data_IF_577279434829
#
_entry.id   IF_577279434829
#
_cell.length_a   1.000
_cell.length_b   1.000
_cell.length_c   1.000
_cell.angle_alpha   90.00
_cell.angle_beta   90.00
_cell.angle_gamma   90.00
#
_symmetry.space_group_name_H-M   'P 1'
#
loop_
_entity.id
_entity.type
_entity.pdbx_description
1 polymer ?
#
# COMPACT_ATOMS: atom_id res chain seq x y z
N UNK A 1 9.45 1.16 10.38
CA UNK A 1 8.93 0.08 10.83
C UNK A 1 7.52 0.77 11.71
N UNK A 2 7.75 1.95 12.67
CA UNK A 2 6.19 1.95 13.19
C UNK A 2 4.72 2.17 12.22
N UNK A 3 4.90 3.30 10.92
CA UNK A 3 3.95 2.93 10.15
C UNK A 3 2.95 2.04 9.29
N UNK A 4 4.49 0.91 9.18
CA UNK A 4 3.96 -0.38 8.62
C UNK A 4 3.22 -1.44 9.48
N UNK A 5 4.11 -0.92 10.86
CA UNK A 5 2.95 -2.06 11.79
C UNK A 5 1.35 -1.69 12.66
N UNK A 6 1.52 0.03 11.84
CA UNK A 6 -0.34 0.28 11.99
C UNK A 6 -1.30 -0.16 10.69
N UNK A 7 -0.50 -0.24 9.43
CA UNK A 7 -0.88 -0.54 8.56
C UNK A 7 -1.41 -2.04 8.28
N UNK A 8 -0.23 -2.64 9.12
CA UNK A 8 -0.57 -4.36 9.14
C UNK A 8 -1.65 -4.91 10.33
N UNK A 9 -1.82 -4.10 11.15
CA UNK A 9 -2.85 -4.21 12.32
C UNK A 9 -4.50 -3.59 11.59
N UNK A 10 -4.50 -2.98 10.76
CA UNK A 10 -5.71 -2.44 10.15
C UNK A 10 -5.97 -3.31 9.27
N UNK A 11 -5.19 -4.03 8.75
CA UNK A 11 -5.62 -5.28 7.99
C UNK A 11 -5.65 -6.37 8.45
N UNK A 12 -5.53 -6.71 9.42
CA UNK A 12 -5.86 -7.77 10.92
C UNK A 12 -7.22 -7.87 11.06
N UNK A 13 -7.81 -6.41 10.89
CA UNK A 13 -8.93 -6.07 11.73
C UNK A 13 -10.00 -6.41 10.65
N UNK A 14 -9.52 -6.23 9.04
CA UNK A 14 -10.28 -6.31 8.06
C UNK A 14 -10.18 -7.93 7.86
N UNK A 15 -9.49 -8.33 8.11
CA UNK A 15 -9.54 -9.67 7.68
C UNK A 15 -10.77 -10.56 8.76
N UNK A 16 -10.69 -10.18 10.07
CA UNK A 16 -11.65 -10.40 11.13
C UNK A 16 -13.16 -9.63 10.52
N UNK A 17 -13.18 -8.89 10.08
CA UNK A 17 -14.25 -8.11 9.59
C UNK A 17 -14.92 -8.86 8.49
N UNK A 18 -14.06 -9.33 7.40
CA UNK A 18 -14.61 -10.00 5.96
C UNK A 18 -15.28 -9.51 5.33
N UNK A 19 -15.13 -8.76 4.72
CA UNK A 19 -15.72 -7.41 3.73
C UNK A 19 -16.08 -7.93 2.44
N UNK A 20 -17.13 -7.73 1.67
CA UNK A 20 -17.39 -8.43 0.85
C UNK A 20 -16.31 -7.80 -0.40
N UNK A 21 -16.00 -6.18 -0.35
CA UNK A 21 -15.02 -5.78 -1.13
C UNK A 21 -13.85 -4.67 -0.44
N UNK A 22 -12.85 -4.67 -0.67
CA UNK A 22 -12.18 -3.96 0.03
C UNK A 22 -11.73 -2.69 -1.34
N UNK A 23 -11.71 -1.46 -0.76
CA UNK A 23 -11.25 -0.59 -1.94
C UNK A 23 -10.28 0.33 -0.84
N UNK A 24 -9.27 0.72 -1.33
CA UNK A 24 -8.06 0.96 -1.25
C UNK A 24 -7.57 2.48 -1.55
N UNK A 25 -7.77 3.55 -1.17
CA UNK A 25 -7.40 4.84 -1.13
C UNK A 25 -5.79 4.70 -1.37
N UNK A 26 -5.33 4.62 -2.31
CA UNK A 26 -3.78 4.22 -2.09
C UNK A 26 -2.74 5.66 -2.43
N UNK A 27 -2.63 6.16 -1.70
CA UNK A 27 -1.80 7.15 -1.36
C UNK A 27 -0.12 7.13 -1.81
N UNK A 28 0.96 7.45 -1.79
CA UNK A 28 2.32 7.12 -2.42
C UNK A 28 3.19 8.31 -1.56
N UNK A 29 2.20 9.36 -0.83
CA UNK A 29 3.00 10.64 -0.40
C UNK A 29 3.86 10.28 0.97
N UNK A 30 3.54 8.99 1.55
CA UNK A 30 4.24 8.40 2.60
C UNK A 30 5.44 8.47 2.39
N UNK A 31 6.39 8.26 1.19
CA UNK A 31 7.58 7.48 0.31
C UNK A 31 8.68 8.89 1.49
N UNK A 32 9.58 8.30 1.64
CA UNK A 32 10.91 9.22 2.15
C UNK A 32 10.96 10.08 1.38
N UNK A 33 11.24 9.77 0.21
CA UNK A 33 11.48 11.03 -1.15
C UNK A 33 10.20 11.66 -1.41
N UNK A 34 9.24 11.87 -0.51
CA UNK A 34 8.23 12.74 -1.22
C UNK A 34 7.86 14.49 -0.64
N UNK A 35 8.01 14.82 -1.15
CA UNK A 35 8.17 16.32 -1.00
C UNK A 35 7.43 16.75 -0.28
N UNK A 36 6.37 16.38 0.58
CA UNK A 36 5.22 17.00 1.03
C UNK A 36 4.98 16.24 2.37
N UNK A 37 4.68 14.96 2.93
CA UNK A 37 4.38 14.29 4.09
C UNK A 37 5.70 13.96 4.86
N UNK A 38 6.67 14.02 4.41
CA UNK A 38 8.25 14.06 5.23
C UNK A 38 8.04 12.52 5.99
N UNK A 39 7.12 11.68 5.77
CA UNK A 39 7.21 10.27 6.22
C UNK A 39 8.44 9.56 5.91
N UNK A 40 8.83 7.98 6.13
CA UNK A 40 9.80 7.57 6.33
C UNK A 40 9.40 5.92 5.60
N UNK A 41 8.25 5.94 4.85
CA UNK A 41 7.93 4.81 3.80
C UNK A 41 9.12 4.67 2.90
N UNK A 42 9.94 3.65 2.61
CA UNK A 42 10.82 3.13 1.50
C UNK A 42 10.34 2.37 0.32
N UNK A 43 10.85 2.49 -0.93
CA UNK A 43 9.81 1.40 -1.72
C UNK A 43 9.33 0.46 -1.65
N UNK A 44 10.52 -0.14 -0.86
CA UNK A 44 10.03 -2.10 -0.19
C UNK A 44 9.15 -2.01 0.46
N UNK A 45 8.80 -0.95 1.18
CA UNK A 45 7.28 -1.06 2.18
C UNK A 45 5.96 -1.02 1.22
N UNK A 46 6.19 -0.61 0.00
CA UNK A 46 5.02 -0.13 -0.62
C UNK A 46 4.78 -1.83 -1.60
N UNK A 47 6.07 -2.44 -2.00
CA UNK A 47 5.78 -3.73 -2.48
C UNK A 47 5.19 -4.61 -0.76
N UNK A 48 5.92 -4.54 -0.28
CA UNK A 48 4.97 -5.23 1.09
C UNK A 48 3.69 -5.25 1.19
N UNK A 49 3.25 -3.77 1.12
CA UNK A 49 1.61 -3.54 1.05
C UNK A 49 1.04 -4.22 -0.28
N UNK A 50 1.63 -4.35 -1.45
CA UNK A 50 0.90 -4.98 -2.47
C UNK A 50 1.27 -6.29 -1.91
N UNK A 51 2.15 -7.23 -1.83
CA UNK A 51 2.02 -8.33 -1.46
C UNK A 51 0.70 -8.38 -0.06
N UNK A 52 0.30 -7.71 0.73
CA UNK A 52 -0.66 -8.01 1.59
C UNK A 52 -1.55 -7.85 1.14
N UNK A 53 -2.22 -7.58 0.17
CA UNK A 53 -3.29 -7.44 -1.21
C UNK A 53 -3.44 -8.47 -1.57
N UNK A 54 -2.43 -9.09 -1.91
CA UNK A 54 -2.56 -10.53 -2.64
C UNK A 54 -2.78 -11.72 -2.00
N UNK A 55 -2.26 -11.36 -0.71
CA UNK A 55 -2.93 -12.83 -0.23
C UNK A 55 -4.51 -12.71 0.55
N UNK A 56 -5.53 -11.58 -0.34
CA UNK A 56 -6.64 -11.62 0.25
C UNK A 56 -7.47 -12.72 -0.34
N UNK A 57 -8.53 -13.16 0.16
CA UNK A 57 -9.48 -13.89 0.02
C UNK A 57 -10.83 -13.41 -0.78
N UNK A 58 -10.75 -11.89 -0.90
CA UNK A 58 -11.95 -11.40 -0.68
C UNK A 58 -11.39 -10.43 -1.85
N UNK A 59 -12.15 -9.99 -3.57
CA UNK A 59 -11.92 -8.98 -4.12
C UNK A 59 -11.38 -7.51 -3.48
N UNK A 60 -10.75 -7.34 -3.72
CA UNK A 60 -9.95 -5.92 -3.53
C UNK A 60 -9.64 -4.68 -4.56
N UNK A 61 -9.77 -3.17 -4.75
CA UNK A 61 -9.98 -2.36 -5.95
C UNK A 61 -8.69 -1.52 -5.31
N UNK A 62 -8.00 -1.09 -6.28
CA UNK A 62 -7.39 0.24 -5.36
C UNK A 62 -7.56 1.44 -6.52
N UNK A 63 -7.62 2.89 -5.74
CA UNK A 63 -7.79 4.16 -6.37
C UNK A 63 -6.34 5.34 -5.77
N UNK A 64 -5.44 4.99 -7.08
CA UNK A 64 -4.24 6.57 -6.97
C UNK A 64 -4.44 7.58 -6.10
N UNK A 65 -4.22 8.26 -5.11
CA UNK A 65 -4.96 9.33 -4.87
C UNK A 65 -3.65 10.18 -4.65
N UNK A 66 -3.00 10.54 -3.43
CA UNK A 66 -1.72 11.57 -3.18
C UNK A 66 -0.06 10.24 -3.77
N UNK A 67 1.02 11.15 -3.79
CA UNK A 67 2.26 10.95 -4.39
C UNK A 67 2.39 11.78 -5.20
N UNK A 68 3.51 12.67 -4.69
CA UNK A 68 4.07 14.01 -5.70
C UNK A 68 5.87 13.77 -5.73
N UNK A 69 6.44 12.51 -5.55
CA UNK A 69 7.55 12.18 -5.64
C UNK A 69 7.52 11.88 -7.05
N UNK A 70 9.22 12.16 -7.83
CA UNK A 70 9.45 11.89 -9.05
C UNK A 70 9.85 10.39 -9.41
N UNK A 71 9.77 10.11 -8.69
CA UNK A 71 10.17 8.09 -8.27
C UNK A 71 8.41 7.63 -8.09
N UNK A 72 7.41 8.26 -8.52
CA UNK A 72 5.83 7.89 -8.16
C UNK A 72 5.65 6.60 -8.56
N UNK A 73 6.20 6.87 -10.39
CA UNK A 73 6.06 5.60 -10.95
C UNK A 73 6.36 4.03 -10.78
N UNK A 74 8.13 4.11 -10.03
CA UNK A 74 8.69 3.51 -9.40
C UNK A 74 7.72 2.39 -8.18
N UNK A 75 7.11 4.04 -7.30
CA UNK A 75 6.47 3.09 -6.29
C UNK A 75 5.39 2.53 -6.60
N UNK A 76 4.39 2.99 -7.56
CA UNK A 76 3.25 2.11 -8.26
C UNK A 76 3.55 1.12 -8.70
N UNK A 77 4.71 1.06 -9.51
CA UNK A 77 5.28 -0.17 -10.04
C UNK A 77 5.45 -1.20 -8.82
N UNK A 78 6.37 -1.14 -8.19
CA UNK A 78 6.92 -1.97 -6.90
C UNK A 78 5.39 -2.58 -6.01
N UNK A 79 4.32 -1.56 -6.24
CA UNK A 79 3.31 -2.07 -5.48
C UNK A 79 2.27 -2.92 -5.96
N UNK A 80 2.01 -2.27 -7.36
CA UNK A 80 1.41 -3.46 -8.66
C UNK A 80 1.79 -4.99 -8.43
N UNK A 81 3.07 -4.39 -8.92
CA UNK A 81 4.09 -6.23 -9.21
C UNK A 81 3.96 -6.73 -8.38
N UNK A 82 4.45 -6.59 -6.74
CA UNK A 82 3.96 -7.02 -6.20
C UNK A 82 2.38 -7.70 -5.68
N UNK A 83 1.59 -7.17 -5.52
CA UNK A 83 -0.02 -7.77 -5.72
C UNK A 83 -0.10 -8.82 -7.00
N UNK A 84 -0.06 -8.28 -8.53
CA UNK A 84 -0.24 -9.09 -8.74
C UNK A 84 0.38 -10.54 -9.48
N UNK A 85 1.75 -10.22 -9.03
CA UNK A 85 2.85 -11.57 -9.20
C UNK A 85 2.26 -12.64 -8.62
N UNK A 86 2.11 -13.67 -9.72
CA UNK A 86 1.98 -15.36 -9.17
C UNK A 86 3.24 -16.31 -8.09
#
# INVERSE_FOLDING_TARGET
IQHVDIAERALKKLFQFKPDLLLVSAGFDAYSGDPLVQMTLEREDFAKFGGWLRELDFPAAAVLEGGYSDELTELIDVFLSAWTSK
#
